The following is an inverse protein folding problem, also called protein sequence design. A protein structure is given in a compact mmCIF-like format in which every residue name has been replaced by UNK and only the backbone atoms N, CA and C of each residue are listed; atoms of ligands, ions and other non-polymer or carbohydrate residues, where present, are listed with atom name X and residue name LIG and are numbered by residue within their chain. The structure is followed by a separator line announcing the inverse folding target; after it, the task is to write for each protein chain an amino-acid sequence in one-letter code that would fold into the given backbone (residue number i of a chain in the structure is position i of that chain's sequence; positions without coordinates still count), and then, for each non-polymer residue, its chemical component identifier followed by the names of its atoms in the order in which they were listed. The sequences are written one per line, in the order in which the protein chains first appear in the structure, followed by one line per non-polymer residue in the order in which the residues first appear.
data_IF_263975576083
#
_entry.id   IF_263975576083
#
_cell.length_a   1.000
_cell.length_b   1.000
_cell.length_c   1.000
_cell.angle_alpha   90.00
_cell.angle_beta   90.00
_cell.angle_gamma   90.00
#
_symmetry.space_group_name_H-M   'P 1'
#
loop_
_entity.id
_entity.type
_entity.pdbx_description
1 polymer ?
#
# COMPACT_ATOMS: atom_id res chain seq x y z
N UNK A 1 51.01 -14.96 -13.56
CA UNK A 1 49.72 -14.96 -13.19
C UNK A 1 48.80 -14.07 -14.20
N UNK A 2 48.24 -13.83 -14.65
CA UNK A 2 47.66 -12.63 -15.21
C UNK A 2 46.55 -12.31 -14.60
N UNK A 3 46.55 -11.26 -13.76
CA UNK A 3 45.41 -10.75 -12.65
C UNK A 3 44.11 -10.81 -13.78
N UNK A 4 43.40 -11.29 -13.31
CA UNK A 4 41.98 -12.17 -14.11
C UNK A 4 41.01 -10.61 -13.48
N UNK A 5 41.36 -10.07 -12.72
CA UNK A 5 40.58 -8.70 -11.92
C UNK A 5 40.96 -7.35 -12.01
N UNK A 6 41.98 -7.31 -13.25
CA UNK A 6 42.15 -5.94 -13.91
C UNK A 6 40.85 -5.53 -14.98
N UNK A 7 40.70 -4.46 -14.23
CA UNK A 7 39.20 -3.66 -15.59
C UNK A 7 39.96 -3.37 -16.85
N UNK A 8 41.00 -3.01 -17.25
CA UNK A 8 41.51 -2.55 -18.00
C UNK A 8 42.08 -3.83 -18.87
N UNK A 9 42.28 -5.05 -18.42
CA UNK A 9 42.26 -6.03 -19.02
C UNK A 9 41.08 -6.48 -19.85
N UNK A 10 40.04 -6.30 -18.64
CA UNK A 10 38.24 -7.04 -19.56
C UNK A 10 38.14 -5.49 -20.35
N UNK A 11 38.14 -4.44 -20.25
CA UNK A 11 38.14 -3.35 -21.63
C UNK A 11 38.70 -3.37 -22.78
N UNK A 12 39.94 -4.11 -22.35
CA UNK A 12 41.11 -4.91 -23.58
C UNK A 12 40.00 -5.68 -24.59
N UNK A 13 39.83 -6.94 -23.48
CA UNK A 13 38.98 -7.77 -24.03
C UNK A 13 37.82 -7.97 -24.70
N UNK A 14 37.13 -7.08 -23.86
CA UNK A 14 36.06 -6.36 -24.74
C UNK A 14 36.25 -5.34 -26.02
N UNK A 15 37.07 -4.46 -26.49
CA UNK A 15 37.54 -3.93 -27.89
C UNK A 15 37.87 -4.81 -28.44
N UNK A 16 38.63 -5.88 -28.35
CA UNK A 16 39.35 -6.74 -29.54
C UNK A 16 38.22 -7.58 -29.65
N UNK A 17 37.35 -8.21 -28.83
CA UNK A 17 36.16 -9.38 -29.21
C UNK A 17 35.12 -8.14 -30.17
N UNK A 18 34.94 -6.83 -30.08
CA UNK A 18 34.26 -6.00 -30.83
C UNK A 18 34.76 -5.62 -32.07
N UNK A 19 36.10 -5.58 -32.37
CA UNK A 19 36.58 -5.25 -33.52
C UNK A 19 36.83 -6.47 -34.26
N UNK A 20 36.34 -7.79 -33.65
CA UNK A 20 36.20 -9.31 -34.13
C UNK A 20 34.69 -9.30 -34.81
N UNK A 21 34.02 -8.37 -34.51
CA UNK A 21 32.59 -8.31 -34.30
C UNK A 21 31.46 -9.57 -33.54
N UNK A 22 32.53 -9.65 -32.54
CA UNK A 22 31.64 -11.12 -31.66
C UNK A 22 31.40 -9.75 -30.57
N UNK A 23 29.94 -8.77 -30.49
CA UNK A 23 29.21 -8.45 -29.71
C UNK A 23 28.99 -8.73 -28.53
N UNK A 24 28.57 -10.19 -28.41
CA UNK A 24 28.00 -10.63 -27.56
C UNK A 24 29.01 -11.20 -26.11
N UNK A 25 30.39 -11.19 -26.92
CA UNK A 25 31.63 -11.36 -26.04
C UNK A 25 32.23 -10.32 -25.45
N UNK A 26 32.20 -9.10 -26.21
CA UNK A 26 32.21 -7.82 -26.02
C UNK A 26 31.42 -7.47 -24.95
N UNK A 27 30.24 -7.49 -24.94
CA UNK A 27 28.84 -7.31 -24.01
C UNK A 27 29.51 -7.48 -22.62
N UNK A 28 29.60 -9.44 -22.42
CA UNK A 28 30.08 -9.69 -21.79
C UNK A 28 31.49 -9.54 -20.75
N UNK A 29 32.36 -8.95 -21.98
CA UNK A 29 33.75 -8.40 -20.87
C UNK A 29 33.49 -7.21 -20.45
N UNK A 30 32.33 -6.16 -21.27
CA UNK A 30 32.05 -4.64 -20.45
C UNK A 30 31.72 -5.02 -19.40
N UNK A 31 30.67 -5.76 -19.06
CA UNK A 31 29.64 -5.78 -17.98
C UNK A 31 30.69 -6.04 -17.04
N UNK A 32 31.00 -7.35 -17.21
CA UNK A 32 32.58 -7.30 -16.36
C UNK A 32 33.44 -6.31 -16.10
N UNK A 33 33.88 -5.76 -16.79
CA UNK A 33 34.68 -4.68 -16.74
C UNK A 33 34.32 -3.47 -15.54
N UNK A 34 32.39 -3.61 -16.13
CA UNK A 34 31.81 -2.20 -14.95
C UNK A 34 31.64 -3.03 -13.79
N UNK A 35 31.73 -4.00 -13.52
CA UNK A 35 31.77 -4.40 -12.03
C UNK A 35 33.11 -4.37 -11.14
N UNK A 36 34.09 -4.00 -11.69
CA UNK A 36 35.21 -4.33 -11.49
C UNK A 36 35.39 -2.96 -10.62
N UNK A 37 36.56 -3.07 -9.46
CA UNK A 37 36.77 -1.25 -8.66
C UNK A 37 37.37 -0.15 -9.87
N UNK A 38 36.63 0.91 -10.79
CA UNK A 38 37.62 1.36 -11.40
C UNK A 38 37.21 3.31 -11.10
N UNK A 39 37.99 3.75 -11.42
CA UNK A 39 37.62 5.77 -11.37
C UNK A 39 36.15 5.65 -12.29
N UNK A 40 35.41 6.77 -11.71
CA UNK A 40 34.47 7.46 -12.44
C UNK A 40 34.29 6.97 -14.05
N UNK A 41 35.71 7.97 -14.40
CA UNK A 41 35.87 7.77 -16.02
C UNK A 41 35.77 6.63 -16.26
N UNK A 42 36.10 5.76 -16.23
CA UNK A 42 36.57 4.69 -16.81
C UNK A 42 34.87 3.52 -16.73
N UNK A 43 34.64 3.30 -15.32
CA UNK A 43 33.36 3.24 -15.38
C UNK A 43 32.45 3.74 -16.42
N UNK A 44 32.12 4.65 -16.23
CA UNK A 44 30.98 5.56 -16.93
C UNK A 44 31.52 5.30 -18.56
N UNK A 45 32.11 5.17 -19.44
CA UNK A 45 32.95 5.34 -20.74
C UNK A 45 32.17 3.50 -21.10
N UNK A 46 32.73 2.67 -19.98
CA UNK A 46 32.32 1.29 -20.23
C UNK A 46 30.92 0.99 -20.20
N UNK A 47 29.99 1.74 -19.44
CA UNK A 47 28.90 1.40 -19.30
C UNK A 47 28.03 2.13 -20.64
N UNK A 48 28.66 3.44 -20.95
CA UNK A 48 28.53 4.07 -22.48
C UNK A 48 28.73 2.64 -23.78
N UNK A 49 29.58 2.07 -23.38
CA UNK A 49 30.02 1.23 -24.68
C UNK A 49 29.45 -0.30 -24.27
N UNK A 50 28.88 -0.27 -23.25
CA UNK A 50 27.53 -1.56 -23.57
C UNK A 50 26.34 -0.92 -24.03
N UNK A 51 25.78 0.31 -23.45
CA UNK A 51 24.89 1.21 -23.92
C UNK A 51 24.55 1.12 -25.62
N UNK A 52 25.86 1.52 -25.88
CA UNK A 52 26.33 1.52 -27.72
C UNK A 52 25.46 0.23 -28.62
N UNK A 53 25.83 -0.96 -27.70
CA UNK A 53 25.65 -2.64 -28.39
C UNK A 53 24.40 -2.86 -27.74
N UNK A 54 23.36 -2.74 -26.58
CA UNK A 54 22.42 -2.77 -25.88
C UNK A 54 21.80 -1.66 -25.26
N UNK A 55 21.25 -0.75 -26.12
CA UNK A 55 20.60 0.72 -25.64
C UNK A 55 19.53 0.03 -24.31
N UNK A 56 19.06 -1.11 -25.14
CA UNK A 56 17.40 -1.06 -23.56
C UNK A 56 18.20 -2.20 -21.83
N UNK A 57 19.72 -2.31 -22.11
CA UNK A 57 19.89 -2.40 -20.47
C UNK A 57 19.73 -1.73 -19.57
N UNK A 58 18.65 -1.92 -19.12
CA UNK A 58 18.27 -1.03 -18.18
C UNK A 58 19.32 -1.26 -16.68
N UNK A 59 19.76 -2.32 -16.63
CA UNK A 59 20.59 -3.26 -15.70
C UNK A 59 22.08 -1.85 -15.50
N UNK A 60 22.78 -2.09 -16.92
CA UNK A 60 24.22 -0.85 -17.05
C UNK A 60 23.27 0.71 -16.80
N UNK A 61 22.12 1.07 -16.84
CA UNK A 61 21.43 2.33 -17.00
C UNK A 61 21.56 3.17 -15.57
N UNK A 62 21.29 1.70 -14.98
CA UNK A 62 20.67 2.53 -13.47
C UNK A 62 22.01 2.50 -13.26
N UNK A 63 23.25 1.77 -13.29
CA UNK A 63 24.46 1.51 -12.78
C UNK A 63 25.38 2.78 -13.37
N UNK A 64 24.64 3.23 -14.40
CA UNK A 64 25.18 4.54 -14.99
C UNK A 64 24.76 5.98 -13.84
N UNK A 65 23.16 5.99 -13.82
CA UNK A 65 22.29 6.74 -13.37
C UNK A 65 23.02 6.62 -11.83
N UNK A 66 23.36 5.96 -10.98
CA UNK A 66 24.32 5.48 -9.84
C UNK A 66 25.53 6.16 -9.71
N UNK A 67 26.31 6.28 -10.77
CA UNK A 67 27.64 6.58 -11.13
C UNK A 67 27.53 8.20 -10.97
N UNK A 68 26.35 8.46 -11.76
CA UNK A 68 26.09 9.82 -12.25
C UNK A 68 25.67 10.84 -10.67
N UNK A 69 24.94 9.98 -9.71
CA UNK A 69 24.68 10.60 -8.86
C UNK A 69 26.11 10.80 -7.52
N UNK A 70 26.39 10.02 -7.81
CA UNK A 70 28.03 9.66 -6.81
C UNK A 70 28.96 11.05 -7.24
N UNK A 71 28.66 11.47 -8.53
CA UNK A 71 29.21 12.40 -9.01
C UNK A 71 28.77 13.91 -9.00
N UNK A 72 27.47 13.73 -7.90
CA UNK A 72 26.37 14.82 -8.60
C UNK A 72 25.92 15.56 -9.45
N UNK A 73 25.84 14.56 -10.90
CA UNK A 73 25.20 14.88 -12.10
C UNK A 73 24.55 14.22 -12.21
N UNK A 74 23.26 15.09 -11.26
CA UNK A 74 21.74 14.45 -10.96
C UNK A 74 21.34 14.78 -12.60
N UNK A 75 21.68 15.77 -13.23
CA UNK A 75 20.65 15.50 -14.81
C UNK A 75 21.21 14.26 -15.37
N UNK A 76 22.52 13.79 -15.43
CA UNK A 76 22.69 12.61 -15.85
C UNK A 76 22.17 11.31 -15.61
N UNK A 77 21.93 11.67 -14.19
CA UNK A 77 21.44 10.08 -13.43
C UNK A 77 19.31 9.96 -13.78
N UNK A 78 19.10 11.35 -13.84
CA UNK A 78 17.58 11.65 -14.67
C UNK A 78 17.12 11.08 -15.60
N UNK A 79 18.57 11.24 -16.71
CA UNK A 79 18.25 10.99 -18.29
C UNK A 79 18.10 9.37 -18.12
N UNK A 80 19.09 8.53 -17.58
CA UNK A 80 19.27 7.52 -17.32
C UNK A 80 17.86 6.85 -16.52
N UNK A 81 17.61 7.19 -15.88
CA UNK A 81 16.03 6.71 -15.08
C UNK A 81 15.09 7.20 -16.29
N UNK A 82 14.94 7.64 -16.49
CA UNK A 82 13.88 8.77 -17.98
C UNK A 82 13.77 7.09 -18.73
N UNK A 83 15.16 7.38 -19.50
CA UNK A 83 15.08 6.10 -20.39
C UNK A 83 14.96 4.53 -19.90
N UNK A 84 15.23 4.25 -18.59
CA UNK A 84 14.55 2.76 -18.39
C UNK A 84 13.27 3.13 -18.07
N UNK A 85 12.45 4.00 -17.46
CA UNK A 85 10.82 4.02 -17.96
C UNK A 85 10.77 4.04 -19.56
N UNK A 86 10.98 5.00 -20.49
CA UNK A 86 10.91 5.10 -21.73
C UNK A 86 10.50 3.49 -22.38
N UNK A 87 11.54 2.31 -21.79
CA UNK A 87 11.08 0.97 -22.05
C UNK A 87 11.18 0.42 -21.15
N UNK A 88 10.58 0.25 -20.37
CA UNK A 88 10.26 -0.38 -19.28
C UNK A 88 9.47 0.43 -18.08
N UNK A 89 8.36 0.84 -18.04
CA UNK A 89 6.81 1.95 -17.56
C UNK A 89 6.39 1.14 -16.22
N UNK A 90 7.15 -0.07 -15.67
CA UNK A 90 6.41 -0.77 -14.96
C UNK A 90 7.95 -0.48 -13.96
N UNK A 91 8.74 0.18 -14.29
CA UNK A 91 10.25 -0.52 -13.52
C UNK A 91 9.68 0.86 -12.17
N UNK A 92 9.77 -0.05 -10.97
CA UNK A 92 9.50 0.61 -9.52
C UNK A 92 10.65 2.16 -9.13
N UNK A 93 11.65 0.77 -9.65
CA UNK A 93 13.42 1.27 -9.18
C UNK A 93 13.56 2.40 -9.95
N UNK A 94 13.21 2.59 -11.08
CA UNK A 94 13.27 3.76 -12.07
C UNK A 94 13.02 4.79 -11.38
N UNK A 95 11.51 4.76 -10.99
CA UNK A 95 10.95 5.68 -10.60
C UNK A 95 11.03 6.52 -8.50
N UNK A 96 11.73 5.36 -7.81
CA UNK A 96 12.50 5.33 -6.82
C UNK A 96 13.96 6.52 -7.09
N UNK A 97 14.73 5.69 -8.27
CA UNK A 97 15.88 6.78 -8.20
C UNK A 97 15.94 7.71 -9.27
N UNK A 98 14.71 8.00 -9.44
CA UNK A 98 14.34 9.92 -10.49
C UNK A 98 14.09 10.37 -8.86
N UNK A 99 13.11 9.73 -7.96
CA UNK A 99 12.40 10.36 -6.19
C UNK A 99 14.27 10.78 -5.82
N UNK A 100 14.88 9.87 -5.66
CA UNK A 100 16.39 9.99 -5.35
C UNK A 100 17.27 11.39 -5.76
N UNK A 101 17.08 10.83 -6.59
CA UNK A 101 17.78 12.25 -7.88
C UNK A 101 17.08 13.57 -7.34
N UNK A 102 15.83 14.10 -7.80
CA UNK A 102 15.44 15.20 -7.03
C UNK A 102 15.21 15.58 -5.67
N UNK A 103 15.14 14.34 -4.70
CA UNK A 103 15.61 14.85 -3.46
C UNK A 103 17.01 15.53 -3.36
N UNK A 104 17.88 14.84 -4.12
CA UNK A 104 19.24 15.59 -3.85
C UNK A 104 19.61 16.96 -4.32
N UNK A 105 18.72 17.38 -5.79
CA UNK A 105 18.36 18.65 -6.02
C UNK A 105 17.33 19.75 -5.42
N UNK A 106 17.16 19.45 -4.07
CA UNK A 106 15.96 20.08 -3.36
C UNK A 106 15.07 19.88 -3.75
N UNK A 107 14.30 18.91 -4.71
CA UNK A 107 13.26 19.43 -5.51
C UNK A 107 12.22 18.48 -4.73
N UNK A 108 11.73 18.76 -3.67
CA UNK A 108 10.95 17.53 -2.74
C UNK A 108 9.75 17.63 -3.51
N UNK A 109 9.30 18.17 -3.98
CA UNK A 109 7.66 18.04 -4.76
C UNK A 109 7.63 17.06 -5.78
N UNK A 110 8.23 17.32 -6.90
CA UNK A 110 8.64 15.77 -8.19
C UNK A 110 9.13 14.34 -7.20
N UNK A 111 9.79 14.76 -6.40
CA UNK A 111 10.45 13.56 -5.56
C UNK A 111 9.44 12.94 -4.83
N UNK A 112 8.69 13.37 -4.16
CA UNK A 112 7.83 12.93 -3.22
C UNK A 112 6.52 11.98 -4.96
N UNK A 113 6.39 12.74 -6.15
CA UNK A 113 5.89 12.31 -7.06
C UNK A 113 6.13 10.82 -7.64
N UNK A 114 7.44 10.72 -7.62
CA UNK A 114 8.10 9.72 -8.12
C UNK A 114 8.62 8.36 -7.11
N UNK A 115 8.33 8.91 -6.25
CA UNK A 115 8.20 7.81 -5.02
C UNK A 115 6.92 6.86 -4.65
N UNK A 116 6.10 8.14 -4.70
CA UNK A 116 4.61 7.37 -4.68
C UNK A 116 4.51 6.78 -5.98
N UNK A 117 5.07 6.99 -6.97
CA UNK A 117 4.66 6.22 -8.24
C UNK A 117 5.04 4.49 -7.91
N UNK A 118 6.61 4.51 -7.46
CA UNK A 118 7.33 3.78 -7.01
C UNK A 118 6.59 2.64 -6.27
N UNK A 119 5.72 3.60 -5.13
CA UNK A 119 4.98 2.48 -4.06
C UNK A 119 3.43 1.87 -5.12
N UNK A 120 3.10 2.72 -6.15
CA UNK A 120 1.86 1.99 -7.13
C UNK A 120 2.21 1.37 -8.03
N UNK A 121 3.90 0.89 -8.21
CA UNK A 121 4.13 0.13 -8.93
C UNK A 121 5.10 -1.20 -8.30
N UNK A 122 4.03 -1.48 -7.09
CA UNK A 122 4.09 -2.31 -5.97
C UNK A 122 5.97 -2.44 -6.00
N UNK A 123 6.39 -1.45 -5.43
CA UNK A 123 7.96 -2.09 -4.84
C UNK A 123 7.79 -3.44 -3.43
N UNK A 124 8.71 -3.51 -3.24
CA UNK A 124 8.94 -4.51 -2.52
C UNK A 124 8.54 -3.86 -0.98
N UNK A 125 8.46 -4.76 -0.33
CA UNK A 125 7.71 -3.84 1.41
C UNK A 125 9.23 -3.34 2.36
N UNK A 126 10.33 -4.12 2.05
CA UNK A 126 11.51 -3.73 2.13
C UNK A 126 11.77 -2.15 1.69
N UNK A 127 11.55 -2.02 0.27
CA UNK A 127 11.62 -1.24 -0.75
C UNK A 127 10.71 0.19 -0.22
N UNK A 128 9.22 -0.31 -0.14
CA UNK A 128 8.72 0.88 0.65
C UNK A 128 8.92 1.63 2.01
N UNK A 129 9.29 0.74 2.83
CA UNK A 129 10.43 1.55 4.18
C UNK A 129 11.14 2.56 3.58
N UNK A 130 11.61 2.16 2.74
CA UNK A 130 12.66 3.15 2.36
C UNK A 130 12.24 4.61 1.67
N UNK A 131 11.23 4.09 0.60
CA UNK A 131 10.12 5.04 -0.11
C UNK A 131 9.89 6.11 0.93
N UNK A 132 9.01 5.55 1.83
CA UNK A 132 8.39 6.36 3.09
C UNK A 132 8.79 7.04 3.56
N UNK A 133 9.95 6.77 4.73
CA UNK A 133 11.27 7.52 4.71
C UNK A 133 11.58 8.27 3.91
N UNK A 134 12.15 8.36 3.00
CA UNK A 134 12.42 9.27 1.61
C UNK A 134 10.93 10.58 1.66
N UNK A 135 9.51 9.95 1.68
CA UNK A 135 8.54 10.99 1.37
C UNK A 135 8.79 11.65 2.58
N UNK A 136 8.91 10.94 3.96
CA UNK A 136 8.51 11.69 5.40
C UNK A 136 9.93 12.67 4.93
N UNK A 137 11.26 12.53 4.72
CA UNK A 137 12.17 13.51 4.93
C UNK A 137 11.94 14.45 3.67
N UNK A 138 11.32 14.18 2.52
CA UNK A 138 10.96 15.29 1.51
C UNK A 138 9.80 16.42 2.02
N UNK A 139 9.15 15.49 2.38
CA UNK A 139 8.06 16.61 3.09
C UNK A 139 7.94 17.52 4.26
N UNK A 140 9.13 16.95 5.28
CA UNK A 140 10.01 17.65 6.31
C UNK A 140 10.53 18.87 6.25
N UNK A 141 11.70 18.56 4.46
CA UNK A 141 12.44 19.53 3.51
C UNK A 141 11.35 20.52 3.38
N UNK A 142 10.21 20.12 2.95
CA UNK A 142 9.31 20.94 2.03
C UNK A 142 8.94 22.49 2.77
N UNK A 143 8.14 21.61 4.18
CA UNK A 143 7.81 22.64 4.99
C UNK A 143 8.26 23.03 5.72
N UNK A 144 9.62 22.41 6.06
CA UNK A 144 10.48 23.13 7.31
C UNK A 144 10.30 21.83 8.83
N UNK A 145 10.95 22.06 9.27
CA UNK A 145 11.37 21.31 10.81
C UNK A 145 10.15 21.78 11.84
N UNK A 146 9.57 23.29 11.59
CA UNK A 146 8.78 23.61 12.86
C UNK A 146 7.39 23.59 12.00
N UNK A 147 7.23 23.36 10.67
CA UNK A 147 5.53 23.22 10.33
C UNK A 147 4.82 21.76 10.45
N UNK A 148 3.56 21.98 10.19
CA UNK A 148 3.23 20.27 10.53
C UNK A 148 2.90 20.15 8.75
N UNK A 149 3.48 18.52 9.06
CA UNK A 149 3.23 17.79 7.52
C UNK A 149 2.31 17.68 7.27
N UNK A 150 1.97 18.17 5.86
CA UNK A 150 0.93 17.41 4.63
C UNK A 150 0.77 15.97 4.88
N UNK A 151 -0.57 16.11 4.31
CA UNK A 151 -1.15 14.97 4.09
C UNK A 151 -0.03 13.81 3.62
N UNK A 152 0.64 13.28 2.19
CA UNK A 152 1.54 13.11 2.45
C UNK A 152 3.03 12.06 3.33
N UNK A 153 3.45 13.32 3.91
CA UNK A 153 4.57 12.70 5.17
C UNK A 153 3.21 11.97 6.82
N UNK A 154 1.76 12.70 7.18
CA UNK A 154 1.03 11.76 7.48
C UNK A 154 0.65 10.73 6.88
N UNK A 155 0.19 10.27 5.75
CA UNK A 155 0.43 9.17 5.47
C UNK A 155 1.52 8.09 5.43
N UNK A 156 2.80 8.89 5.40
CA UNK A 156 4.09 7.78 5.16
C UNK A 156 4.26 7.46 6.77
N UNK A 157 4.01 7.88 7.44
CA UNK A 157 4.05 7.65 9.07
C UNK A 157 3.35 6.68 9.35
N UNK A 158 2.38 6.49 8.64
CA UNK A 158 1.02 5.48 9.00
C UNK A 158 1.08 4.15 8.44
N UNK A 159 1.48 4.63 7.08
CA UNK A 159 2.14 3.81 6.17
C UNK A 159 3.83 3.16 7.11
N UNK A 160 4.37 3.25 7.43
CA UNK A 160 5.39 3.24 8.41
C UNK A 160 5.48 2.40 9.48
N UNK A 161 4.39 2.78 10.08
CA UNK A 161 3.80 2.10 11.94
C UNK A 161 3.09 0.63 11.04
N UNK A 162 2.58 0.67 9.80
CA UNK A 162 1.95 -0.94 9.38
C UNK A 162 2.80 -1.63 9.00
N UNK A 163 3.87 -1.04 8.21
CA UNK A 163 4.89 -1.74 8.01
C UNK A 163 5.77 -2.24 8.67
N UNK A 164 6.52 -1.74 9.67
CA UNK A 164 7.19 -2.40 10.89
C UNK A 164 6.21 -3.01 11.67
N UNK A 165 5.06 -2.77 11.81
CA UNK A 165 4.21 -3.98 12.70
C UNK A 165 4.54 -5.44 11.86
N UNK A 166 4.29 -5.45 10.26
CA UNK A 166 4.89 -6.37 9.90
C UNK A 166 5.92 -7.16 9.53
N UNK A 167 7.11 -6.51 9.78
CA UNK A 167 8.25 -6.47 10.40
C UNK A 167 8.50 -7.30 11.53
N UNK A 168 7.61 -7.11 12.63
CA UNK A 168 7.76 -7.58 14.26
C UNK A 168 8.29 -6.15 14.67
N UNK A 169 8.54 -4.84 14.45
CA UNK A 169 9.18 -4.17 14.67
C UNK A 169 8.33 -3.21 15.79
N UNK A 170 7.58 -3.34 16.35
CA UNK A 170 6.55 -2.82 17.59
C UNK A 170 7.05 -1.49 18.03
N UNK A 171 8.13 -1.79 18.35
CA UNK A 171 9.04 0.15 18.88
C UNK A 171 9.00 1.24 17.76
N UNK A 172 8.95 0.81 16.82
CA UNK A 172 9.58 1.54 15.48
C UNK A 172 8.06 2.37 15.09
N UNK A 173 7.00 1.22 15.29
CA UNK A 173 5.51 1.26 14.87
C UNK A 173 5.27 2.60 15.58
N UNK A 174 5.10 2.23 17.31
CA UNK A 174 4.65 2.93 18.35
C UNK A 174 5.58 4.16 18.11
N UNK A 175 6.30 4.55 17.83
CA UNK A 175 7.05 6.17 17.46
C UNK A 175 6.24 6.68 16.60
N UNK A 176 6.15 6.39 15.59
CA UNK A 176 5.56 6.69 13.95
C UNK A 176 4.01 7.68 14.31
N UNK A 177 3.09 6.18 15.37
CA UNK A 177 1.57 6.62 15.91
C UNK A 177 2.06 7.59 16.90
N UNK A 178 2.86 7.46 17.52
CA UNK A 178 2.66 8.87 18.77
C UNK A 178 2.63 10.10 18.19
N UNK A 179 3.49 10.14 17.27
CA UNK A 179 3.72 11.73 16.48
C UNK A 179 2.77 11.55 15.67
N UNK A 180 1.34 10.46 14.98
CA UNK A 180 0.64 10.66 14.82
C UNK A 180 -0.54 11.16 15.40
N UNK A 181 -0.53 10.86 16.92
CA UNK A 181 -1.64 11.27 17.73
C UNK A 181 -1.49 12.70 18.32
N UNK A 182 -0.36 12.81 18.41
CA UNK A 182 0.46 14.18 19.37
C UNK A 182 -0.16 15.60 18.59
N UNK A 183 0.79 15.12 17.17
CA UNK A 183 0.59 16.70 16.14
C UNK A 183 0.00 16.07 15.40
N UNK A 184 -1.44 15.41 15.18
CA UNK A 184 -1.91 15.10 13.95
C UNK A 184 -2.97 14.75 14.73
N UNK A 185 -3.81 14.48 15.71
CA UNK A 185 -5.34 14.05 16.32
C UNK A 185 -6.10 13.52 15.40
N UNK A 186 -6.54 14.32 14.82
CA UNK A 186 -7.65 14.43 13.68
C UNK A 186 -7.10 13.02 12.16
N UNK A 187 -6.24 12.89 12.10
CA UNK A 187 -5.53 12.18 11.26
C UNK A 187 -5.53 10.89 11.21
N UNK A 188 -7.13 10.66 10.29
CA UNK A 188 -6.88 8.76 10.46
C UNK A 188 -7.42 7.79 12.09
N UNK A 189 -7.71 8.66 12.84
CA UNK A 189 -7.59 8.04 14.57
C UNK A 189 -8.23 6.91 14.59
N UNK A 190 -9.26 5.93 14.01
CA UNK A 190 -9.28 4.70 13.78
C UNK A 190 -8.28 3.72 13.94
N UNK A 191 -7.92 4.17 12.31
CA UNK A 191 -6.35 3.44 12.13
C UNK A 191 -5.45 3.60 12.76
N UNK A 192 -4.96 4.63 13.49
CA UNK A 192 -4.39 4.99 14.33
C UNK A 192 -4.49 4.08 15.58
N UNK A 193 -5.89 4.16 16.08
CA UNK A 193 -5.56 3.31 17.43
C UNK A 193 -6.04 1.73 16.92
N UNK A 194 -5.98 1.72 16.10
CA UNK A 194 -6.05 0.41 15.56
C UNK A 194 -4.75 -0.53 15.63
N UNK A 195 -3.61 0.57 14.93
CA UNK A 195 -2.10 0.18 14.75
C UNK A 195 -1.38 -0.15 16.36
N UNK A 196 -2.22 0.66 17.15
CA UNK A 196 -1.49 0.53 18.43
C UNK A 196 -1.85 -0.20 19.03
N UNK A 197 -3.20 -0.80 19.21
CA UNK A 197 -3.84 -2.05 19.95
C UNK A 197 -2.65 -3.15 19.13
N UNK A 198 -2.44 -3.35 17.82
CA UNK A 198 -1.30 -4.29 17.57
C UNK A 198 0.13 -4.36 17.85
N UNK A 199 0.26 -3.12 18.59
CA UNK A 199 1.29 -2.97 18.82
C UNK A 199 1.99 -3.31 20.52
N UNK A 200 0.39 -3.43 20.88
CA UNK A 200 0.53 -3.98 22.52
C UNK A 200 0.33 -5.50 22.36
N UNK A 201 0.06 -6.39 21.36
CA UNK A 201 0.46 -7.46 21.26
C UNK A 201 -1.38 -8.11 20.92
N UNK A 202 -2.20 -7.13 21.14
CA UNK A 202 -3.92 -7.03 20.89
C UNK A 202 -4.36 -7.79 19.95
N UNK A 203 -4.65 -8.90 19.62
CA UNK A 203 -5.92 -9.57 18.51
C UNK A 203 -7.05 -8.88 18.57
N UNK A 204 -6.80 -7.98 16.90
CA UNK A 204 -8.38 -7.52 16.59
C UNK A 204 -9.59 -8.55 16.03
N UNK A 205 -10.45 -8.26 16.41
CA UNK A 205 -11.61 -9.83 15.71
C UNK A 205 -11.74 -9.21 14.78
N UNK A 206 -11.81 -10.39 13.63
CA UNK A 206 -11.47 -10.39 12.03
C UNK A 206 -10.45 -9.91 11.22
N UNK A 207 -10.47 -10.33 10.10
CA UNK A 207 -9.55 -9.44 9.56
C UNK A 207 -9.66 -8.41 9.03
N UNK A 208 -8.62 -7.80 8.49
CA UNK A 208 -8.46 -5.58 7.86
C UNK A 208 -8.43 -6.07 6.43
N UNK A 209 -9.34 -5.45 6.10
CA UNK A 209 -10.03 -5.07 4.85
C UNK A 209 -8.91 -4.10 4.06
N UNK A 210 -8.05 -4.03 3.15
CA UNK A 210 -7.80 -2.61 2.86
C UNK A 210 -9.34 -1.53 2.42
N UNK A 211 -8.59 -0.29 3.53
CA UNK A 211 -9.97 0.80 2.98
C UNK A 211 -9.80 1.62 1.48
N UNK A 212 -10.77 1.03 0.50
CA UNK A 212 -11.35 1.84 -0.26
C UNK A 212 -11.68 2.77 -0.58
N UNK A 213 -11.20 3.89 0.64
CA UNK A 213 -12.32 5.59 0.73
C UNK A 213 -13.43 5.25 0.93
N UNK A 214 -14.11 6.57 0.68
CA UNK A 214 -15.81 6.81 1.00
C UNK A 214 -16.71 7.79 -0.13
N UNK A 215 -16.16 7.63 -1.35
CA UNK A 215 -16.57 8.41 -2.00
C UNK A 215 -18.23 7.80 -2.81
N UNK A 216 -19.07 8.99 -2.75
CA UNK A 216 -20.19 8.74 -2.83
C UNK A 216 -20.73 8.59 -4.08
N UNK A 217 -21.35 8.04 -4.75
CA UNK A 217 -21.58 7.78 -6.37
C UNK A 217 -23.07 7.72 -6.41
N UNK A 218 -23.83 8.25 -7.44
CA UNK A 218 -25.15 7.72 -8.01
C UNK A 218 -25.32 6.73 -8.30
N UNK A 219 -27.05 6.13 -8.22
CA UNK A 219 -27.02 5.49 -8.62
C UNK A 219 -26.62 4.67 -9.90
N UNK A 220 -25.89 3.59 -9.86
CA UNK A 220 -25.41 2.92 -11.43
C UNK A 220 -24.52 3.68 -12.04
N UNK A 221 -23.62 4.53 -11.56
CA UNK A 221 -22.35 4.82 -11.43
C UNK A 221 -21.59 4.27 -11.69
N UNK A 222 -20.43 3.93 -13.07
CA UNK A 222 -19.50 2.68 -12.62
C UNK A 222 -18.25 3.26 -11.45
N UNK A 223 -18.03 2.09 -10.44
CA UNK A 223 -16.58 2.11 -9.92
C UNK A 223 -15.67 1.30 -10.08
N UNK A 224 -14.46 1.21 -9.61
CA UNK A 224 -13.62 0.04 -9.46
C UNK A 224 -13.94 -1.28 -8.56
N UNK A 225 -13.51 -2.57 -8.58
CA UNK A 225 -14.35 -3.57 -7.96
C UNK A 225 -13.98 -3.17 -6.56
N UNK A 226 -14.82 -3.67 -5.20
CA UNK A 226 -14.47 -4.20 -4.36
C UNK A 226 -13.29 -5.05 -4.17
N UNK A 227 -12.66 -5.23 -2.97
CA UNK A 227 -11.39 -5.51 -2.97
C UNK A 227 -11.76 -6.78 -1.65
N UNK A 228 -13.02 -6.98 -1.18
CA UNK A 228 -13.65 -7.89 -0.45
C UNK A 228 -14.84 -8.22 -0.68
N UNK A 229 -15.51 -9.67 -0.17
CA UNK A 229 -16.51 -9.74 -0.17
C UNK A 229 -17.47 -10.54 1.02
N UNK A 230 -18.33 -10.52 1.33
CA UNK A 230 -19.03 -8.72 1.34
C UNK A 230 -18.13 -7.67 1.27
N UNK A 231 -18.65 -6.56 0.66
CA UNK A 231 -17.64 -5.62 0.73
C UNK A 231 -17.52 -4.49 1.90
N UNK A 232 -16.83 -3.86 2.32
CA UNK A 232 -16.15 -3.52 3.88
C UNK A 232 -16.08 -1.99 3.44
N UNK A 233 -15.72 -1.32 2.64
CA UNK A 233 -15.45 0.13 1.79
C UNK A 233 -15.56 0.42 0.24
N UNK A 234 -15.61 1.50 0.34
CA UNK A 234 -15.08 2.27 -1.26
C UNK A 234 -16.25 2.89 -1.64
N UNK A 235 -16.57 2.75 -2.64
CA UNK A 235 -17.61 3.93 -3.54
C UNK A 235 -19.37 3.40 -2.94
N UNK A 236 -19.98 3.82 -2.71
CA UNK A 236 -21.53 3.74 -2.70
C UNK A 236 -22.59 4.78 -2.24
N UNK A 237 -23.56 4.69 -2.24
CA UNK A 237 -24.60 5.64 -2.42
C UNK A 237 -24.58 6.32 -1.16
N UNK A 238 -25.16 7.62 -1.39
CA UNK A 238 -25.89 8.20 -0.27
C UNK A 238 -27.22 8.08 0.33
N UNK A 239 -27.71 6.39 0.06
CA UNK A 239 -29.01 6.34 0.69
C UNK A 239 -28.50 5.11 1.34
N UNK A 240 -28.72 4.71 2.60
CA UNK A 240 -28.99 3.49 3.52
C UNK A 240 -29.80 2.61 3.39
N UNK A 241 -29.72 1.33 3.68
CA UNK A 241 -30.90 0.32 4.33
C UNK A 241 -31.19 0.24 5.60
N UNK A 242 -32.63 0.25 5.92
CA UNK A 242 -33.20 0.30 7.14
C UNK A 242 -32.30 -0.80 8.13
N UNK A 243 -32.02 -0.66 9.47
CA UNK A 243 -31.51 -1.06 10.13
C UNK A 243 -32.24 -2.39 11.18
N UNK A 244 -31.69 -2.95 11.03
CA UNK A 244 -32.14 -4.41 11.52
C UNK A 244 -32.45 -5.81 10.37
N UNK A 245 -33.23 -6.60 10.41
CA UNK A 245 -33.47 -8.00 9.72
C UNK A 245 -34.23 -7.69 8.57
N UNK A 246 -33.33 -8.39 6.98
CA UNK A 246 -33.74 -8.02 5.79
C UNK A 246 -33.84 -9.81 5.26
N UNK A 247 -35.15 -10.00 4.55
CA UNK A 247 -35.47 -11.55 3.87
C UNK A 247 -34.48 -11.18 2.86
N UNK A 248 -34.18 -10.38 1.98
CA UNK A 248 -33.61 -10.02 1.14
C UNK A 248 -32.55 -9.66 0.90
N UNK A 249 -31.22 -9.84 -0.25
CA UNK A 249 -29.80 -9.15 -0.09
C UNK A 249 -30.15 -7.63 -0.52
N UNK A 250 -29.23 -7.17 0.38
CA UNK A 250 -29.04 -5.73 0.14
C UNK A 250 -28.06 -5.52 -1.00
N UNK A 251 -28.10 -4.40 -1.90
CA UNK A 251 -26.75 -4.11 -2.74
C UNK A 251 -26.20 -3.66 -2.07
N UNK A 252 -24.62 -4.31 -2.74
CA UNK A 252 -23.17 -3.33 -2.33
C UNK A 252 -23.02 -1.87 -1.85
N UNK A 253 -23.35 -1.34 -2.71
CA UNK A 253 -23.29 0.52 -2.90
C UNK A 253 -24.55 0.93 -1.71
N UNK A 254 -25.70 0.21 -0.96
CA UNK A 254 -26.14 0.45 -0.24
C UNK A 254 -25.84 0.15 1.05
N UNK A 255 -25.27 -1.05 1.24
CA UNK A 255 -24.96 -1.83 2.61
C UNK A 255 -23.63 -0.91 3.30
N UNK A 256 -22.76 -0.99 2.00
CA UNK A 256 -21.90 0.21 2.69
C UNK A 256 -21.69 1.51 3.08
N UNK A 257 -22.78 2.07 2.40
CA UNK A 257 -23.38 3.80 3.26
C UNK A 257 -23.84 2.93 4.76
N UNK A 258 -24.36 2.25 5.70
CA UNK A 258 -24.16 1.34 6.84
C UNK A 258 -23.49 1.52 7.27
N UNK A 259 -22.05 0.64 6.56
CA UNK A 259 -20.57 0.53 7.40
C UNK A 259 -20.20 1.76 7.43
N UNK A 260 -20.11 2.76 6.90
CA UNK A 260 -19.48 4.25 6.83
C UNK A 260 -20.31 5.03 7.99
N UNK A 261 -21.46 4.72 8.59
CA UNK A 261 -22.28 5.20 9.63
C UNK A 261 -21.85 4.38 11.24
N UNK A 262 -20.86 3.63 10.90
CA UNK A 262 -20.62 2.54 12.02
C UNK A 262 -20.90 1.67 12.04
N UNK A 263 -21.85 1.17 11.21
CA UNK A 263 -22.64 -0.35 11.47
C UNK A 263 -22.20 -1.79 11.44
N UNK A 264 -22.70 -2.46 11.90
CA UNK A 264 -21.90 -3.78 11.97
C UNK A 264 -23.14 -5.00 10.86
N UNK A 265 -22.98 -5.57 9.73
CA UNK A 265 -23.83 -5.97 8.67
C UNK A 265 -23.36 -7.41 9.33
N UNK A 266 -24.04 -8.46 10.20
CA UNK A 266 -24.40 -10.35 9.72
C UNK A 266 -24.97 -10.36 8.43
N UNK A 267 -24.08 -11.29 7.74
CA UNK A 267 -24.97 -11.76 6.31
C UNK A 267 -24.47 -13.23 6.24
N UNK A 268 -25.43 -14.46 5.86
CA UNK A 268 -25.32 -15.53 5.52
C UNK A 268 -25.48 -16.03 4.12
N UNK A 269 -24.92 -17.36 3.50
CA UNK A 269 -25.38 -17.50 2.52
C UNK A 269 -27.02 -18.12 1.99
N UNK A 270 -27.21 -17.49 1.13
CA UNK A 270 -28.97 -17.52 0.29
C UNK A 270 -29.60 -19.62 0.88
N UNK A 271 -28.15 -20.41 0.77
CA UNK A 271 -28.74 -21.68 0.80
C UNK A 271 -28.93 -22.40 2.40
N UNK A 272 -28.95 -20.96 3.30
CA UNK A 272 -28.39 -21.11 4.49
C UNK A 272 -30.12 -21.65 5.19
N UNK A 273 -30.08 -23.58 5.83
CA UNK A 273 -30.99 -23.77 6.42
C UNK A 273 -31.56 -22.88 7.37
N UNK A 274 -33.15 -22.87 7.44
CA UNK A 274 -33.95 -22.07 8.30
C UNK A 274 -33.33 -21.75 10.15
N UNK A 275 -32.69 -22.86 10.50
CA UNK A 275 -32.55 -22.86 11.67
C UNK A 275 -31.13 -22.38 12.33
N UNK A 276 -30.61 -21.79 11.18
CA UNK A 276 -29.56 -20.84 11.45
C UNK A 276 -30.10 -19.39 11.09
N UNK A 277 -31.02 -19.58 10.35
CA UNK A 277 -31.49 -18.30 9.70
C UNK A 277 -31.97 -17.65 11.12
N UNK A 278 -32.94 -18.74 11.70
CA UNK A 278 -33.67 -18.31 13.20
C UNK A 278 -32.64 -17.67 14.26
N UNK A 279 -31.60 -18.71 14.07
CA UNK A 279 -30.67 -18.54 15.40
C UNK A 279 -29.97 -17.11 15.06
N UNK A 280 -29.60 -16.53 14.04
CA UNK A 280 -28.87 -15.11 13.48
C UNK A 280 -30.11 -14.39 13.55
N UNK A 281 -31.13 -14.21 12.98
CA UNK A 281 -32.55 -13.36 13.93
C UNK A 281 -32.44 -13.35 14.76
N UNK A 282 -32.56 -13.96 15.89
CA UNK A 282 -32.79 -14.39 17.56
C UNK A 282 -31.40 -13.56 18.35
N UNK A 283 -30.52 -13.52 17.40
CA UNK A 283 -28.85 -13.52 18.32
C UNK A 283 -29.30 -11.41 17.88
N UNK A 284 -29.23 -11.39 16.48
CA UNK A 284 -29.53 -9.95 16.08
C UNK A 284 -30.55 -9.06 17.08
N UNK A 285 -31.61 -9.27 17.01
CA UNK A 285 -32.71 -8.62 17.75
C UNK A 285 -32.67 -8.45 19.21
N UNK A 286 -31.98 -9.68 19.61
CA UNK A 286 -31.56 -9.53 21.44
C UNK A 286 -30.69 -8.77 21.61
N UNK A 287 -29.89 -8.85 20.35
CA UNK A 287 -28.67 -7.53 20.94
C UNK A 287 -29.64 -5.85 20.53
N UNK A 288 -30.14 -5.84 19.42
CA UNK A 288 -30.67 -4.70 18.50
C UNK A 288 -31.68 -3.82 20.24
N UNK A 289 -31.92 -4.87 20.83
CA UNK A 289 -33.32 -4.07 22.32
C UNK A 289 -32.29 -3.54 23.30
N UNK A 290 -30.83 -2.79 22.87
CA UNK A 290 -29.70 -2.44 23.78
C UNK A 290 -29.20 -1.26 22.54
N UNK A 291 -29.57 -0.15 22.96
CA UNK A 291 -29.01 1.33 22.47
C UNK A 291 -27.92 1.20 21.98
N UNK A 292 -27.13 0.55 22.16
CA UNK A 292 -25.46 0.36 21.34
C UNK A 292 -25.44 0.20 20.63
N UNK A 293 -26.76 -1.28 20.24
CA UNK A 293 -26.55 -2.26 18.98
C UNK A 293 -27.09 -1.74 17.51
N UNK A 294 -27.85 -0.37 17.85
CA UNK A 294 -28.72 -0.17 17.14
C UNK A 294 -28.58 -0.19 15.59
N UNK A 295 -27.62 0.31 15.11
CA UNK A 295 -27.22 -0.01 13.85
C UNK A 295 -26.38 -1.71 13.17
N UNK A 296 -27.23 -2.82 13.75
CA UNK A 296 -27.22 -3.88 13.47
C UNK A 296 -27.80 -4.35 11.99
N UNK A 297 -27.26 -4.87 11.41
CA UNK A 297 -28.05 -5.67 9.89
C UNK A 297 -27.84 -6.85 9.94
N UNK A 298 -28.75 -7.62 9.93
CA UNK A 298 -29.17 -9.14 9.30
C UNK A 298 -29.73 -8.98 7.91
N UNK A 299 -29.05 -9.59 6.86
CA UNK A 299 -29.23 -10.10 5.38
C UNK A 299 -28.52 -11.08 4.86
N UNK A 300 -29.80 -11.90 3.97
CA UNK A 300 -28.43 -12.98 3.22
C UNK A 300 -27.53 -12.00 2.10
N UNK A 301 -26.65 -13.06 1.73
CA UNK A 301 -25.43 -11.75 0.86
C UNK A 301 -24.89 -13.39 -0.07
N UNK A 302 -25.61 -13.07 -1.26
CA UNK A 302 -25.05 -13.96 -2.61
C UNK A 302 -23.45 -14.25 -3.18
N UNK A 303 -23.21 -15.33 -2.94
CA UNK A 303 -22.19 -16.10 -3.61
C UNK A 303 -21.25 -15.54 -2.54
N UNK A 304 -21.30 -15.52 -1.28
CA UNK A 304 -20.40 -15.67 0.22
C UNK A 304 -19.83 -16.83 0.18
N UNK A 305 -18.09 -16.88 0.42
CA UNK A 305 -17.65 -18.20 0.53
C UNK A 305 -17.56 -19.30 1.74
N UNK A 306 -17.89 -18.84 2.27
CA UNK A 306 -18.30 -19.01 4.05
C UNK A 306 -19.81 -19.33 4.51
N UNK A 307 -20.36 -19.86 5.22
CA UNK A 307 -21.73 -19.86 5.86
C UNK A 307 -22.56 -18.63 6.63
N UNK A 308 -21.05 -17.85 7.11
CA UNK A 308 -21.60 -16.57 7.19
C UNK A 308 -20.32 -15.34 7.45
N UNK A 309 -20.72 -13.94 7.12
CA UNK A 309 -20.02 -13.10 7.51
C UNK A 309 -20.47 -12.03 8.80
N UNK A 310 -19.76 -11.27 8.74
CA UNK A 310 -19.63 -10.04 9.83
C UNK A 310 -19.15 -9.05 8.96
N UNK A 311 -19.56 -8.13 8.68
CA UNK A 311 -18.93 -6.74 7.63
C UNK A 311 -19.16 -5.91 9.27
N UNK A 312 -17.60 -4.77 9.36
CA UNK A 312 -17.65 -3.39 9.72
C UNK A 312 -16.44 -2.62 8.72
N UNK A 313 -16.63 -1.14 9.23
CA UNK A 313 -15.40 -0.65 7.86
C UNK A 313 -14.14 -1.50 8.17
N UNK A 314 -13.83 -1.64 7.05
CA UNK A 314 -12.23 -2.08 6.46
C UNK A 314 -12.14 -3.53 7.48
N UNK A 315 -13.22 -4.25 7.99
CA UNK A 315 -13.32 -5.28 8.15
C UNK A 315 -13.95 -6.07 8.34
N UNK A 316 -13.93 -7.46 8.31
CA UNK A 316 -14.70 -8.77 7.77
C UNK A 316 -14.26 -10.15 9.03
N UNK A 317 -15.04 -10.76 9.33
CA UNK A 317 -15.30 -12.19 9.83
C UNK A 317 -16.08 -13.19 8.98
N UNK A 318 -15.29 -13.78 8.29
CA UNK A 318 -15.96 -14.84 7.81
C UNK A 318 -15.80 -16.33 9.05
N UNK A 319 -17.30 -17.18 8.79
CA UNK A 319 -17.09 -18.03 9.68
C UNK A 319 -18.01 -19.30 9.07
N UNK A 320 -17.05 -20.47 9.01
CA UNK A 320 -17.99 -21.74 8.77
C UNK A 320 -19.33 -22.28 9.57
N UNK A 321 -19.68 -21.63 10.82
CA UNK A 321 -20.95 -22.20 11.70
C UNK A 321 -21.14 -21.31 12.11
N UNK A 322 -22.22 -21.11 13.02
CA UNK A 322 -22.32 -19.81 13.93
C UNK A 322 -21.54 -20.11 15.23
N UNK A 323 -21.05 -18.91 15.95
CA UNK A 323 -20.27 -18.97 16.29
C UNK A 323 -20.89 -17.44 17.05
N UNK A 324 -21.29 -17.89 18.62
CA UNK A 324 -21.94 -16.59 19.36
C UNK A 324 -21.17 -15.75 19.87
N UNK A 325 -19.95 -16.21 20.56
CA UNK A 325 -18.86 -15.60 20.80
C UNK A 325 -17.98 -14.64 20.18
N UNK A 326 -17.69 -15.62 19.00
CA UNK A 326 -16.78 -14.31 17.50
C UNK A 326 -18.05 -13.48 17.44
N UNK A 327 -18.63 -13.77 16.79
CA UNK A 327 -19.86 -12.95 16.54
C UNK A 327 -19.97 -11.31 17.44
N UNK A 328 -20.39 -12.10 18.83
CA UNK A 328 -20.24 -10.72 19.59
C UNK A 328 -19.12 -9.49 19.77
N UNK A 329 -18.06 -10.51 20.30
CA UNK A 329 -17.11 -9.92 20.04
C UNK A 329 -16.49 -9.04 18.75
N UNK A 330 -16.80 -9.51 17.98
CA UNK A 330 -16.58 -8.79 16.46
C UNK A 330 -17.39 -7.36 16.63
N UNK A 331 -18.96 -7.74 16.70
CA UNK A 331 -19.45 -6.92 17.28
C UNK A 331 -19.50 -5.30 17.96
N UNK A 332 -19.02 -5.77 19.06
CA UNK A 332 -18.49 -5.11 20.23
C UNK A 332 -16.89 -4.45 19.82
N UNK A 333 -16.17 -5.28 19.02
CA UNK A 333 -14.79 -4.27 18.81
C UNK A 333 -15.15 -3.47 17.42
N UNK A 334 -16.28 -3.05 16.74
CA UNK A 334 -16.31 -2.68 15.59
C UNK A 334 -17.65 -1.78 15.58
N UNK A 335 -18.80 -2.19 15.97
CA UNK A 335 -20.04 -1.49 16.07
C UNK A 335 -19.52 0.26 16.49
N UNK A 336 -19.93 1.37 15.90
CA UNK A 336 -19.83 2.71 15.75
C UNK A 336 -18.86 2.96 15.53
N UNK A 337 -17.83 1.97 14.73
CA UNK A 337 -16.52 2.69 14.35
C UNK A 337 -16.41 2.76 12.68
N UNK A 338 -17.41 3.30 11.93
CA UNK A 338 -17.65 4.25 11.13
C UNK A 338 -16.36 5.46 10.54
N UNK A 339 -16.04 5.68 9.33
CA UNK A 339 -15.59 7.01 9.28
C UNK A 339 -16.27 8.03 9.59
N UNK A 340 -17.49 8.07 9.50
CA UNK A 340 -18.49 9.10 9.70
C UNK A 340 -19.00 8.66 11.05
N UNK A 341 -18.50 9.70 12.31
CA UNK A 341 -18.76 9.93 13.47
C UNK A 341 -20.07 10.76 14.04
N UNK A 342 -20.68 10.37 15.12
CA UNK A 342 -21.83 11.01 15.79
C UNK A 342 -23.42 10.76 14.90
N UNK A 343 -23.31 9.95 14.05
CA UNK A 343 -24.66 9.26 13.69
C UNK A 343 -25.82 8.76 14.66
N UNK A 344 -26.21 9.22 14.94
CA UNK A 344 -27.70 9.03 15.75
C UNK A 344 -28.16 7.56 15.13
N UNK A 345 -28.39 6.87 16.50
CA UNK A 345 -29.63 5.59 16.42
C UNK A 345 -30.73 5.99 15.93
N UNK A 346 -31.23 5.82 14.83
CA UNK A 346 -32.48 5.83 14.57
C UNK A 346 -33.91 6.05 14.53
#
# INVERSE_FOLDING_TARGET
ARDVYNVDARIGLGDVNLAQGQNDKALEDYRTALDLRADYTTRRDVAKKILDLDPKDTKTRSKLAQLYLDQRDYNGAIEQYQAILASDPQSWQAQSGLGDAYMIQNEYAPAKDHFKSAILLNAPSDQQIRIYQRILEAEQDLVGADNPLGPDGQEAMLQLANLYLKQGSASRAKEQLKKLQTDYADYKPAQVAELEALTEGKTLPGEAVEDQGRTHIQPGESHPPYNSKPPTSGWHQGSDAEWGTHPESIPDEIQIHNLEHGGVIVQYVPSADKALVDQLASFVERLREQPKYCKLLLAPYPGLDKTMALTAWARILKLDAYDENQMAGFIDAWIEKGPEQNIACP
#
